data_IF_765885770637
#
_entry.id   IF_765885770637
#
_cell.length_a   1.000
_cell.length_b   1.000
_cell.length_c   1.000
_cell.angle_alpha   90.00
_cell.angle_beta   90.00
_cell.angle_gamma   90.00
#
_symmetry.space_group_name_H-M   'P 1'
#
loop_
_entity.id
_entity.type
_entity.pdbx_description
1 polymer ?
#
# COMPACT_ATOMS: atom_id res chain seq x y z
N UNK A 1 14.18 -26.65 2.69
CA UNK A 1 13.26 -26.56 2.71
C UNK A 1 12.83 -25.94 3.85
N UNK A 2 12.28 -24.62 4.14
CA UNK A 2 11.84 -24.23 5.36
C UNK A 2 10.67 -25.49 6.09
N UNK A 3 10.78 -25.86 6.62
CA UNK A 3 9.59 -26.43 7.70
C UNK A 3 8.09 -25.81 7.34
N UNK A 4 6.85 -25.94 6.90
CA UNK A 4 5.60 -25.23 6.88
C UNK A 4 5.30 -24.79 8.06
N UNK A 5 5.51 -25.13 9.27
CA UNK A 5 5.55 -24.89 10.80
C UNK A 5 6.35 -23.54 10.93
N UNK A 6 7.81 -23.43 10.69
CA UNK A 6 8.40 -22.12 10.94
C UNK A 6 7.93 -21.14 10.18
N UNK A 7 7.61 -21.29 8.82
CA UNK A 7 6.88 -19.82 8.14
C UNK A 7 5.57 -19.75 9.01
N UNK A 8 4.94 -20.61 8.96
CA UNK A 8 3.54 -19.84 9.46
C UNK A 8 3.76 -19.56 10.98
N UNK A 9 4.61 -19.83 11.79
CA UNK A 9 5.21 -18.80 13.00
C UNK A 9 6.05 -17.42 12.76
N UNK A 10 6.54 -17.19 11.41
CA UNK A 10 6.88 -16.30 10.92
C UNK A 10 6.07 -15.65 10.83
N UNK A 11 4.49 -16.09 9.82
CA UNK A 11 4.12 -14.80 9.19
C UNK A 11 3.23 -14.45 10.19
N UNK A 12 2.45 -15.32 11.31
CA UNK A 12 1.87 -14.92 12.26
C UNK A 12 2.59 -14.06 13.14
N UNK A 13 3.80 -13.96 13.44
CA UNK A 13 4.98 -12.99 14.26
C UNK A 13 4.52 -11.42 13.25
N UNK A 14 4.57 -11.72 11.64
CA UNK A 14 4.29 -10.62 10.81
C UNK A 14 3.43 -10.45 11.10
N UNK A 15 2.13 -10.75 11.29
CA UNK A 15 1.06 -10.18 11.70
C UNK A 15 0.55 -9.36 12.76
N UNK A 16 1.25 -10.01 14.01
CA UNK A 16 1.30 -9.16 15.15
C UNK A 16 2.08 -7.65 15.24
N UNK A 17 3.01 -7.83 14.02
CA UNK A 17 3.56 -6.58 14.11
C UNK A 17 3.70 -5.73 13.03
N UNK A 18 2.64 -5.99 12.21
CA UNK A 18 2.04 -5.01 11.29
C UNK A 18 1.53 -3.63 11.55
N UNK A 19 0.22 -4.08 12.79
CA UNK A 19 0.00 -2.84 13.56
C UNK A 19 0.67 -2.09 13.95
N UNK A 20 1.72 -1.97 14.37
CA UNK A 20 3.15 -1.77 15.00
C UNK A 20 3.68 -0.44 13.88
N UNK A 21 3.55 -0.17 12.93
CA UNK A 21 3.65 0.60 11.55
C UNK A 21 3.00 1.42 11.74
N UNK A 22 1.67 1.42 12.21
CA UNK A 22 0.48 2.42 12.31
C UNK A 22 1.12 3.06 13.82
N UNK A 23 0.79 2.08 14.77
CA UNK A 23 0.88 2.54 16.44
C UNK A 23 2.17 3.41 16.55
N UNK A 24 3.22 3.05 16.52
CA UNK A 24 4.56 3.94 16.83
C UNK A 24 4.21 5.01 16.15
N UNK A 25 4.08 5.57 14.73
CA UNK A 25 3.76 6.95 14.63
C UNK A 25 3.24 7.67 15.42
N UNK A 26 2.01 7.08 15.74
CA UNK A 26 0.80 8.09 16.32
C UNK A 26 1.50 7.97 17.80
N UNK A 27 1.98 7.31 18.30
CA UNK A 27 2.37 7.47 19.49
C UNK A 27 3.35 8.22 19.57
N UNK A 28 4.33 8.46 18.50
CA UNK A 28 5.65 9.56 18.87
C UNK A 28 5.24 10.14 17.86
N UNK A 29 3.88 11.45 17.74
CA UNK A 29 3.47 11.80 16.73
C UNK A 29 4.53 11.82 15.45
N UNK A 30 5.12 11.40 14.90
CA UNK A 30 5.56 10.69 13.60
C UNK A 30 4.32 10.93 12.81
N UNK A 31 4.55 11.75 11.55
CA UNK A 31 3.19 11.01 10.54
C UNK A 31 3.18 10.34 10.21
N UNK A 32 2.96 9.95 8.48
CA UNK A 32 3.28 8.88 8.08
C UNK A 32 3.66 7.57 8.56
N UNK A 33 3.12 6.26 8.16
CA UNK A 33 3.88 4.98 8.24
C UNK A 33 5.30 5.01 7.86
N UNK A 34 5.98 4.67 8.27
CA UNK A 34 7.12 4.48 7.85
C UNK A 34 7.68 3.78 6.08
N UNK A 35 8.08 4.68 5.33
CA UNK A 35 8.31 4.44 4.14
C UNK A 35 7.14 5.09 3.23
N UNK A 36 6.26 5.77 3.61
CA UNK A 36 5.08 5.86 2.95
C UNK A 36 4.59 7.56 3.35
N UNK A 37 5.61 8.38 3.17
CA UNK A 37 5.71 9.39 3.52
C UNK A 37 5.53 10.55 2.05
N UNK A 38 4.61 11.46 2.04
CA UNK A 38 4.67 12.41 1.32
C UNK A 38 6.03 13.32 1.12
N UNK A 39 6.07 14.10 0.01
CA UNK A 39 7.29 15.14 -0.29
C UNK A 39 6.95 15.94 0.93
N UNK A 40 5.97 16.47 1.37
CA UNK A 40 5.52 17.41 2.52
C UNK A 40 5.52 17.01 3.66
N UNK A 41 5.77 15.71 4.45
CA UNK A 41 5.94 14.64 5.51
C UNK A 41 7.82 14.98 5.05
N UNK A 42 8.35 14.46 3.72
CA UNK A 42 9.98 14.87 4.05
C UNK A 42 9.98 15.93 4.60
N UNK A 43 9.71 17.28 4.30
CA UNK A 43 9.63 19.13 4.33
C UNK A 43 10.01 18.88 5.58
N UNK A 44 8.78 18.68 6.18
CA UNK A 44 8.60 18.86 7.54
C UNK A 44 9.99 17.95 8.70
N UNK A 45 10.41 16.73 8.27
CA UNK A 45 11.38 15.83 9.13
C UNK A 45 12.82 15.95 8.47
N UNK A 46 13.15 16.89 7.44
CA UNK A 46 14.26 17.47 6.71
C UNK A 46 14.64 18.52 6.61
N UNK A 47 13.57 19.59 6.29
CA UNK A 47 13.90 20.99 6.10
C UNK A 47 13.96 21.24 4.43
N UNK A 48 13.90 19.97 3.74
CA UNK A 48 13.93 20.13 2.33
C UNK A 48 13.58 18.74 1.93
N UNK A 49 13.46 18.79 0.42
CA UNK A 49 13.13 17.65 -0.30
C UNK A 49 14.06 17.26 -1.21
N UNK A 50 14.68 15.98 -1.60
CA UNK A 50 15.37 15.49 -2.93
C UNK A 50 14.85 15.74 -3.48
N UNK A 51 15.55 16.37 -4.99
CA UNK A 51 14.92 16.98 -6.20
C UNK A 51 14.45 15.35 -6.93
N UNK A 52 15.38 14.59 -6.47
CA UNK A 52 15.11 13.41 -7.53
C UNK A 52 13.61 12.65 -7.36
N UNK A 53 13.30 12.81 -5.71
CA UNK A 53 12.02 12.46 -4.77
C UNK A 53 11.15 12.77 -5.36
N UNK A 54 11.18 14.42 -5.65
CA UNK A 54 9.73 15.47 -6.07
C UNK A 54 9.70 14.77 -7.37
N UNK A 55 10.53 14.85 -8.69
CA UNK A 55 10.37 14.46 -9.60
C UNK A 55 9.76 13.28 -10.28
N UNK A 56 10.01 12.35 -9.05
CA UNK A 56 9.21 10.60 -8.94
C UNK A 56 8.06 10.97 -8.63
N UNK A 57 7.56 11.57 -7.30
CA UNK A 57 6.73 11.59 -6.69
C UNK A 57 5.22 11.95 -7.56
N UNK A 58 5.48 12.50 -8.48
CA UNK A 58 4.77 13.21 -9.95
C UNK A 58 4.44 12.63 -10.64
N UNK A 59 5.36 11.27 -10.87
CA UNK A 59 4.91 10.29 -12.20
C UNK A 59 3.89 9.73 -12.11
N UNK A 60 3.36 8.85 -11.35
CA UNK A 60 2.03 8.37 -10.69
C UNK A 60 0.80 9.16 -10.18
N UNK A 61 -0.03 9.06 -10.85
CA UNK A 61 -1.14 9.44 -10.28
C UNK A 61 -2.39 8.13 -9.70
N UNK A 62 -2.10 7.85 -8.63
CA UNK A 62 -3.26 6.85 -8.39
C UNK A 62 -4.53 6.46 -8.40
N UNK A 63 -5.51 6.07 -9.07
CA UNK A 63 -6.81 5.72 -9.43
C UNK A 63 -7.30 6.01 -8.30
N UNK A 64 -7.26 5.67 -7.32
CA UNK A 64 -8.07 5.84 -5.95
C UNK A 64 -7.46 6.31 -5.08
N UNK A 65 -7.05 7.94 -4.92
CA UNK A 65 -6.22 8.07 -3.97
C UNK A 65 -6.96 8.12 -2.42
N UNK A 66 -5.44 7.93 -1.06
CA UNK A 66 -5.65 7.21 0.02
C UNK A 66 -6.90 6.19 -0.08
N UNK A 67 -7.56 5.30 -1.30
CA UNK A 67 -8.03 3.97 -0.94
C UNK A 67 -9.75 4.56 -1.23
N UNK A 68 -9.65 5.67 -1.26
CA UNK A 68 -11.46 6.49 -1.09
C UNK A 68 -12.20 6.30 -2.63
N UNK A 69 -13.14 6.26 -2.93
CA UNK A 69 -14.11 6.60 -3.91
C UNK A 69 -15.04 7.67 -4.05
N UNK A 70 -14.85 8.43 -3.01
CA UNK A 70 -15.83 9.94 -2.76
C UNK A 70 -15.06 10.92 -1.59
N UNK A 71 -16.04 11.95 -1.59
CA UNK A 71 -15.61 13.18 -0.90
C UNK A 71 -15.25 12.28 0.56
N UNK A 72 -14.58 13.57 1.22
CA UNK A 72 -14.14 12.98 2.68
C UNK A 72 -15.39 13.40 3.71
N UNK A 73 -15.96 13.70 3.40
CA UNK A 73 -17.44 14.26 4.16
C UNK A 73 -18.26 13.06 4.18
N UNK A 74 -18.35 11.92 3.44
CA UNK A 74 -18.63 10.76 3.81
C UNK A 74 -18.63 10.14 5.12
N UNK A 75 -19.66 9.61 5.83
CA UNK A 75 -19.46 9.16 7.16
C UNK A 75 -17.91 7.94 7.43
N UNK A 76 -18.05 8.01 8.73
CA UNK A 76 -17.17 6.85 9.14
C UNK A 76 -17.30 5.48 8.49
N UNK A 77 -18.35 4.91 7.93
CA UNK A 77 -18.83 3.91 7.80
C UNK A 77 -18.75 3.75 6.13
N UNK A 78 -18.94 4.45 5.53
CA UNK A 78 -18.50 5.06 3.53
C UNK A 78 -16.87 5.12 3.20
N UNK A 79 -15.96 5.28 4.72
CA UNK A 79 -14.68 5.07 4.50
C UNK A 79 -14.03 4.05 4.13
N UNK A 80 -14.95 2.96 5.16
CA UNK A 80 -14.70 1.54 5.34
C UNK A 80 -14.80 0.85 4.39
N UNK A 81 -15.82 1.08 4.00
CA UNK A 81 -16.37 0.41 2.69
C UNK A 81 -15.47 0.59 1.33
N UNK A 82 -15.13 2.20 1.41
CA UNK A 82 -14.66 2.18 0.04
C UNK A 82 -12.78 1.79 0.06
N UNK A 83 -12.29 1.68 1.77
CA UNK A 83 -11.08 1.42 1.51
C UNK A 83 -10.79 0.01 1.46
N UNK A 84 -12.27 -1.18 1.95
CA UNK A 84 -12.01 -2.19 2.10
C UNK A 84 -12.22 -2.65 0.45
N UNK A 85 -13.48 -2.25 -0.57
CA UNK A 85 -13.30 -2.29 -1.98
C UNK A 85 -12.48 -2.10 -3.05
N UNK A 86 -11.64 -0.80 -2.36
CA UNK A 86 -10.59 -0.51 -3.09
C UNK A 86 -9.27 -1.79 -3.11
N UNK A 87 -9.03 -1.85 -1.78
CA UNK A 87 -8.70 -3.31 -1.75
C UNK A 87 -8.93 -4.85 -2.93
N UNK A 88 -10.11 -4.50 -2.51
CA UNK A 88 -11.13 -6.17 -3.24
C UNK A 88 -10.69 -6.04 -5.22
N UNK A 89 -10.96 -4.36 -5.60
CA UNK A 89 -10.72 -4.29 -6.73
C UNK A 89 -9.30 -4.16 -7.50
N UNK A 90 -8.11 -3.77 -6.52
CA UNK A 90 -6.63 -3.97 -6.33
C UNK A 90 -6.34 -5.23 -6.47
N UNK A 91 -7.32 -6.48 -5.67
CA UNK A 91 -6.84 -7.87 -6.07
C UNK A 91 -7.12 -8.66 -7.45
N UNK A 92 -8.52 -7.88 -7.75
CA UNK A 92 -9.22 -8.66 -8.95
C UNK A 92 -8.22 -7.89 -10.05
N UNK A 93 -7.72 -6.87 -9.99
CA UNK A 93 -6.80 -6.34 -11.18
C UNK A 93 -5.48 -6.96 -11.32
N UNK A 94 -5.08 -7.05 -10.37
CA UNK A 94 -3.52 -8.21 -10.06
C UNK A 94 -4.18 -9.94 -10.47
N UNK A 95 -4.87 -10.54 -10.48
CA UNK A 95 -5.28 -11.42 -10.52
C UNK A 95 -5.52 -11.41 -11.95
N UNK A 96 -6.05 -10.47 -12.66
CA UNK A 96 -6.57 -10.59 -13.94
C UNK A 96 -5.41 -10.25 -14.90
N UNK A 97 -4.29 -9.53 -14.38
CA UNK A 97 -3.23 -9.12 -15.33
C UNK A 97 -2.10 -10.17 -15.11
N UNK A 98 -1.77 -10.94 -14.05
CA UNK A 98 -1.57 -12.35 -13.89
C UNK A 98 -1.92 -13.49 -15.01
N UNK A 99 -3.19 -13.54 -14.76
CA UNK A 99 -3.55 -14.16 -15.70
C UNK A 99 -3.48 -14.00 -17.08
N UNK A 100 -3.88 -12.85 -17.25
CA UNK A 100 -3.68 -12.23 -19.27
C UNK A 100 -2.19 -12.46 -19.40
N UNK A 101 -0.98 -12.23 -18.63
CA UNK A 101 0.54 -12.31 -18.72
C UNK A 101 0.61 -13.87 -19.03
N UNK A 102 0.45 -14.60 -18.32
CA UNK A 102 0.42 -15.98 -18.05
C UNK A 102 -0.41 -16.41 -19.76
N UNK A 103 -1.49 -16.28 -19.87
CA UNK A 103 -1.76 -16.81 -20.75
C UNK A 103 -1.18 -16.45 -22.51
N UNK A 104 -0.65 -15.00 -22.20
CA UNK A 104 0.15 -14.89 -23.28
C UNK A 104 1.36 -15.23 -23.55
N UNK A 105 2.25 -15.89 -22.79
CA UNK A 105 3.39 -16.52 -22.17
C UNK A 105 3.27 -17.91 -22.64
N UNK A 106 2.35 -18.33 -22.20
CA UNK A 106 2.08 -20.21 -22.05
C UNK A 106 1.83 -20.30 -24.26
N UNK A 107 1.17 -18.99 -24.58
CA UNK A 107 0.54 -19.51 -25.69
C UNK A 107 1.63 -18.91 -26.83
N UNK A 108 2.75 -18.67 -26.73
CA UNK A 108 3.42 -18.24 -27.47
C UNK A 108 5.21 -19.34 -27.43
N UNK A 109 4.69 -20.43 -26.84
CA UNK A 109 5.65 -21.72 -26.56
C UNK A 109 4.95 -22.48 -27.35
N UNK A 110 4.07 -22.34 -28.30
CA UNK A 110 3.27 -23.65 -29.15
C UNK A 110 3.59 -23.11 -30.59
#
# INVERSE_FOLDING_TARGET
>A
MIPKKKLWIGLFIMLILSPLGIIIPKIFNAQGPWGEWKPEELTRHLGYIPEKLLKLAGIWKPLFPDYSFGDIDSGFASHIISYVLSGVIGIILIILIIYIISRLIINNEK
#
